data_IF_881185523792
#
_entry.id   IF_881185523792
#
_cell.length_a   1.000
_cell.length_b   1.000
_cell.length_c   1.000
_cell.angle_alpha   90.00
_cell.angle_beta   90.00
_cell.angle_gamma   90.00
#
_symmetry.space_group_name_H-M   'P 1'
#
loop_
_entity.id
_entity.type
_entity.pdbx_description
1 polymer ?
#
# COMPACT_ATOMS: atom_id res chain seq x y z
N UNK A 1 9.11 11.36 -5.01
CA UNK A 1 9.72 11.01 -6.16
C UNK A 1 8.97 10.82 -7.26
N UNK A 2 9.37 11.69 -7.94
CA UNK A 2 7.95 11.88 -9.12
C UNK A 2 7.80 11.05 -10.20
N UNK A 3 6.72 10.76 -10.93
CA UNK A 3 6.32 10.00 -11.70
C UNK A 3 5.16 10.97 -12.97
N UNK A 4 5.06 10.94 -14.27
CA UNK A 4 4.64 11.97 -15.11
C UNK A 4 4.38 13.30 -14.01
N UNK A 5 4.94 13.64 -13.42
CA UNK A 5 4.73 14.93 -13.13
C UNK A 5 3.46 14.88 -11.37
N UNK A 6 3.51 13.67 -10.89
CA UNK A 6 2.82 13.53 -9.96
C UNK A 6 3.76 13.00 -8.84
N UNK A 7 3.08 13.46 -7.40
CA UNK A 7 4.11 12.81 -6.44
C UNK A 7 2.43 12.14 -5.65
N UNK A 8 1.65 12.79 -4.73
CA UNK A 8 0.60 12.72 -4.07
C UNK A 8 -0.40 12.00 -4.68
N UNK A 9 -0.91 11.84 -5.98
CA UNK A 9 -1.66 11.62 -7.28
C UNK A 9 -1.34 10.37 -7.77
N UNK A 10 -0.40 9.77 -7.56
CA UNK A 10 -0.25 8.11 -8.32
C UNK A 10 -1.15 7.35 -8.05
N UNK A 11 -1.68 6.96 -9.94
CA UNK A 11 -2.82 5.20 -9.63
C UNK A 11 -2.15 4.56 -10.02
N UNK A 12 -2.18 3.27 -10.68
CA UNK A 12 -1.55 1.95 -10.87
C UNK A 12 -1.31 2.23 -12.31
N UNK A 13 -1.75 3.28 -13.06
CA UNK A 13 -2.08 3.49 -14.46
C UNK A 13 -0.46 4.03 -14.72
N UNK A 14 -0.38 5.39 -13.73
CA UNK A 14 0.85 5.90 -13.93
C UNK A 14 2.19 4.72 -13.62
N UNK A 15 2.60 3.51 -12.99
CA UNK A 15 3.12 3.17 -13.08
C UNK A 15 3.63 1.71 -14.37
N UNK A 16 2.01 1.30 -14.69
CA UNK A 16 2.08 0.83 -16.10
C UNK A 16 2.75 1.71 -17.55
N UNK A 17 2.38 2.76 -17.12
CA UNK A 17 2.83 3.75 -18.20
C UNK A 17 4.54 3.83 -18.43
N UNK A 18 5.23 3.52 -16.32
CA UNK A 18 6.50 3.41 -16.52
C UNK A 18 6.77 2.45 -17.18
N UNK A 19 6.43 1.41 -16.84
CA UNK A 19 6.95 -0.13 -17.18
C UNK A 19 7.41 0.11 -18.68
N UNK A 20 6.54 0.26 -19.69
CA UNK A 20 5.82 0.57 -20.97
C UNK A 20 7.67 1.38 -21.53
N UNK A 21 8.06 2.41 -20.62
CA UNK A 21 9.33 3.22 -21.03
C UNK A 21 10.12 2.62 -20.57
N UNK A 22 10.37 1.45 -19.44
CA UNK A 22 11.69 1.00 -18.91
C UNK A 22 11.58 -0.46 -19.65
N UNK A 23 10.87 -0.83 -20.05
CA UNK A 23 11.43 -2.07 -20.89
C UNK A 23 10.31 -3.26 -20.26
N UNK A 24 9.81 -3.08 -19.14
CA UNK A 24 8.65 -4.24 -18.41
C UNK A 24 7.14 -4.17 -19.29
N UNK A 25 7.02 -5.14 -19.34
CA UNK A 25 5.20 -5.83 -19.65
C UNK A 25 4.41 -4.92 -18.74
N UNK A 26 3.50 -4.72 -19.38
CA UNK A 26 2.01 -4.27 -18.27
C UNK A 26 1.85 -5.50 -17.68
N UNK A 27 1.76 -6.74 -17.83
CA UNK A 27 1.45 -7.67 -16.94
C UNK A 27 2.10 -8.11 -15.50
N UNK A 28 3.78 -7.85 -15.79
CA UNK A 28 4.95 -8.19 -14.73
C UNK A 28 4.73 -6.94 -13.79
N UNK A 29 4.26 -5.56 -14.60
CA UNK A 29 4.16 -4.17 -13.43
C UNK A 29 2.89 -4.37 -13.00
N UNK A 30 1.88 -5.09 -12.98
CA UNK A 30 0.29 -5.45 -12.85
C UNK A 30 0.26 -6.29 -11.47
N UNK A 31 1.12 -7.53 -11.78
CA UNK A 31 1.58 -8.46 -10.89
C UNK A 31 2.46 -7.89 -9.94
N UNK A 32 3.65 -7.13 -10.11
CA UNK A 32 4.30 -6.54 -9.11
C UNK A 32 3.40 -5.88 -7.69
N UNK A 33 2.32 -4.96 -8.37
CA UNK A 33 1.85 -3.80 -7.93
C UNK A 33 1.02 -5.23 -7.01
N UNK A 34 -0.37 -5.94 -7.79
CA UNK A 34 -0.91 -6.29 -6.96
C UNK A 34 -0.01 -7.74 -6.18
N UNK A 35 0.75 -8.19 -5.83
CA UNK A 35 1.83 -8.75 -4.96
C UNK A 35 2.07 -7.82 -3.99
N UNK A 36 2.66 -6.47 -3.89
CA UNK A 36 2.81 -5.52 -2.65
C UNK A 36 1.70 -5.04 -2.67
N UNK A 37 0.40 -4.97 -2.67
CA UNK A 37 -0.49 -4.74 -1.98
C UNK A 37 -1.16 -5.86 -1.37
N UNK A 38 -1.08 -7.37 -1.57
CA UNK A 38 -1.08 -8.23 -0.65
C UNK A 38 -0.51 -8.35 0.26
N UNK A 39 0.79 -8.51 0.41
CA UNK A 39 1.79 -8.22 1.23
C UNK A 39 1.50 -6.90 2.06
N UNK A 40 1.28 -6.06 1.89
CA UNK A 40 0.83 -4.75 2.72
C UNK A 40 -0.42 -5.21 3.37
N UNK A 41 -1.18 -5.79 3.08
CA UNK A 41 -2.42 -6.09 3.55
C UNK A 41 -2.46 -7.24 4.64
N UNK A 42 -1.66 -8.27 4.62
CA UNK A 42 -1.14 -9.37 5.34
C UNK A 42 -0.28 -8.84 6.69
N UNK A 43 1.02 -7.68 6.06
CA UNK A 43 1.47 -7.31 7.30
C UNK A 43 0.71 -6.57 8.09
N UNK A 44 0.17 -5.29 7.73
CA UNK A 44 -1.08 -4.53 8.42
C UNK A 44 -1.33 -5.66 9.85
N UNK A 45 -2.15 -6.49 9.58
CA UNK A 45 -2.53 -7.06 10.47
C UNK A 45 -1.46 -7.44 11.87
N UNK A 46 -0.57 -7.89 11.42
CA UNK A 46 0.23 -8.06 12.26
C UNK A 46 1.55 -7.01 12.66
N UNK A 47 1.06 -6.22 12.46
CA UNK A 47 1.28 -4.73 13.39
C UNK A 47 1.14 -4.42 14.89
N UNK A 48 1.96 -4.81 15.62
CA UNK A 48 2.06 -4.34 16.79
C UNK A 48 2.47 -2.93 17.59
N UNK A 49 1.70 -2.51 18.14
CA UNK A 49 2.00 -1.05 19.10
C UNK A 49 3.58 -2.04 19.96
N UNK A 50 4.44 -0.58 20.27
CA UNK A 50 5.39 -1.17 21.63
C UNK A 50 4.85 -1.19 22.69
N UNK A 51 5.21 -2.10 23.51
CA UNK A 51 4.47 -2.28 24.79
C UNK A 51 3.92 -1.32 25.60
N UNK A 52 5.08 -0.24 25.78
CA UNK A 52 4.61 0.93 26.32
C UNK A 52 3.34 1.49 26.05
N UNK A 53 2.96 1.24 25.05
CA UNK A 53 1.84 2.23 24.13
C UNK A 53 0.79 0.88 24.49
N UNK A 54 0.19 -0.10 24.18
CA UNK A 54 -0.21 -0.95 23.73
C UNK A 54 -1.29 -0.90 25.00
N UNK A 55 -1.08 -0.19 26.24
CA UNK A 55 -2.08 0.18 27.38
C UNK A 55 -2.83 0.91 27.61
N UNK A 56 -2.36 2.07 26.24
CA UNK A 56 -3.50 3.49 25.65
C UNK A 56 -4.23 2.92 25.41
N UNK A 57 -5.95 3.39 25.41
CA UNK A 57 -6.58 3.24 24.45
C UNK A 57 -6.73 4.09 23.52
N UNK A 58 -6.62 5.26 23.56
CA UNK A 58 -5.99 6.46 22.65
C UNK A 58 -4.76 5.28 20.88
N UNK A 59 -4.28 4.85 21.91
CA UNK A 59 -2.72 4.09 20.59
C UNK A 59 -3.74 2.96 20.14
N UNK A 60 -4.21 2.03 20.82
CA UNK A 60 -5.39 0.75 20.25
C UNK A 60 -6.11 1.33 19.01
N UNK A 61 -6.52 2.45 19.49
CA UNK A 61 -7.68 3.05 18.54
C UNK A 61 -6.96 3.67 17.45
N UNK A 62 -5.77 4.30 17.37
CA UNK A 62 -4.97 4.48 16.26
C UNK A 62 -4.84 3.60 15.46
N UNK A 63 -3.84 2.30 16.30
CA UNK A 63 -4.00 1.10 15.23
C UNK A 63 -5.28 0.70 14.66
N UNK A 64 -6.07 0.54 15.11
CA UNK A 64 -7.48 -0.59 14.73
C UNK A 64 -7.50 0.38 13.31
N UNK A 65 -7.86 1.91 13.59
CA UNK A 65 -7.49 2.38 11.91
C UNK A 65 -6.61 3.25 11.03
N UNK A 66 -5.36 2.55 11.78
CA UNK A 66 -4.72 2.37 10.78
C UNK A 66 -4.58 0.86 9.95
N UNK A 67 -4.41 -0.28 10.59
CA UNK A 67 -5.03 -1.07 9.97
C UNK A 67 -6.23 -1.37 9.04
N UNK A 68 -6.81 -0.69 9.45
CA UNK A 68 -8.84 -0.50 8.40
C UNK A 68 -8.46 0.07 7.60
N UNK A 69 -7.32 1.48 7.49
CA UNK A 69 -7.24 2.21 6.44
C UNK A 69 -6.19 1.51 5.41
N UNK A 70 -5.20 0.54 5.85
CA UNK A 70 -4.41 0.18 5.15
C UNK A 70 -4.97 -1.05 4.77
N UNK A 71 -5.74 -1.91 5.17
CA UNK A 71 -6.69 -2.74 4.40
C UNK A 71 -7.46 -2.49 3.45
N UNK A 72 -8.47 -1.55 3.21
CA UNK A 72 -9.04 -0.47 2.33
C UNK A 72 -8.29 0.09 1.21
N UNK A 73 -7.10 0.40 1.61
CA UNK A 73 -6.50 1.24 0.44
C UNK A 73 -5.47 -0.11 -0.67
N UNK A 74 -4.94 -1.25 0.13
CA UNK A 74 -4.42 -1.91 -0.66
C UNK A 74 -5.41 -2.81 -1.59
N UNK A 75 -6.50 -3.23 -1.13
CA UNK A 75 -8.12 -3.65 -1.57
C UNK A 75 -8.35 -3.24 -3.25
N UNK A 76 -8.09 -1.84 -2.48
CA UNK A 76 -8.71 -0.85 -3.55
C UNK A 76 -7.34 -0.49 -4.73
N UNK A 77 -6.25 -1.11 -4.54
CA UNK A 77 -5.15 -1.41 -5.84
C UNK A 77 -5.10 -2.57 -6.27
N UNK A 78 -5.42 -3.80 -5.47
CA UNK A 78 -5.22 -4.94 -5.95
C UNK A 78 -6.32 -4.98 -7.18
N UNK A 79 -7.38 -4.76 -6.77
CA UNK A 79 -8.22 -4.62 -8.27
C UNK A 79 -9.46 -5.38 -7.49
#
# INVERSE_FOLDING_TARGET
MKLNGKDDRLNAQDFLALARTIGLTAGDAGAAITELAARLAERALTLRLPDFAGHAEAAKSAQEKLIAIVSERSAAIAG
#
